data_IF_038814318909
#
_entry.id   IF_038814318909
#
_cell.length_a   1.000
_cell.length_b   1.000
_cell.length_c   1.000
_cell.angle_alpha   90.00
_cell.angle_beta   90.00
_cell.angle_gamma   90.00
#
_symmetry.space_group_name_H-M   'P 1'
#
loop_
_entity.id
_entity.type
_entity.pdbx_description
1 polymer ?
#
# COMPACT_ATOMS: atom_id res chain seq x y z
N UNK A 1 23.21 2.11 -17.47
CA UNK A 1 23.74 2.51 -15.53
C UNK A 1 23.61 1.63 -14.68
N UNK A 2 24.38 1.13 -13.37
CA UNK A 2 23.92 0.80 -12.67
C UNK A 2 23.16 1.53 -11.70
N UNK A 3 21.89 1.00 -11.32
CA UNK A 3 21.13 1.19 -10.45
C UNK A 3 20.61 0.18 -9.28
N UNK A 4 20.66 1.16 -7.95
CA UNK A 4 20.59 0.65 -7.08
C UNK A 4 19.08 1.32 -5.84
N UNK A 5 18.12 0.43 -6.01
CA UNK A 5 16.88 0.32 -5.06
C UNK A 5 16.94 0.02 -3.59
N UNK A 6 16.68 1.44 -2.78
CA UNK A 6 16.67 1.06 -1.40
C UNK A 6 15.52 0.63 -1.18
N UNK A 7 14.65 -0.47 -0.45
CA UNK A 7 13.52 -0.82 -0.56
C UNK A 7 12.85 -1.58 -1.33
N UNK A 8 11.99 -2.74 -1.26
CA UNK A 8 11.42 -4.05 -2.23
C UNK A 8 9.75 -3.48 -1.95
N UNK A 9 9.31 -2.13 -1.02
CA UNK A 9 7.96 -2.07 -1.55
C UNK A 9 7.54 -2.12 -2.62
N UNK A 10 6.26 -1.58 -2.91
CA UNK A 10 5.75 -1.62 -4.02
C UNK A 10 6.23 -0.80 -5.27
N UNK A 11 6.31 0.19 -5.00
CA UNK A 11 7.51 1.48 -5.19
C UNK A 11 8.41 1.45 -5.72
N UNK A 12 9.02 0.63 -4.86
CA UNK A 12 10.60 -0.03 -5.41
C UNK A 12 10.53 -0.97 -6.44
N UNK A 13 9.90 -2.26 -6.17
CA UNK A 13 9.85 -3.11 -6.88
C UNK A 13 9.24 -2.48 -8.41
N UNK A 14 8.51 -1.97 -8.26
CA UNK A 14 7.70 -1.37 -9.63
C UNK A 14 8.96 -0.48 -10.07
N UNK A 15 9.64 0.47 -9.94
CA UNK A 15 10.47 1.09 -10.26
C UNK A 15 11.66 -0.10 -10.88
N UNK A 16 12.15 -0.47 -10.03
CA UNK A 16 13.13 -1.69 -10.86
C UNK A 16 12.78 -2.37 -11.95
N UNK A 17 11.57 -3.03 -12.10
CA UNK A 17 10.99 -3.93 -13.10
C UNK A 17 11.09 -2.19 -14.56
N UNK A 18 10.17 -1.28 -14.10
CA UNK A 18 10.17 -0.43 -15.17
C UNK A 18 12.01 0.07 -15.77
N UNK A 19 12.66 0.57 -14.93
CA UNK A 19 14.33 0.66 -15.22
C UNK A 19 14.88 -0.66 -15.88
N UNK A 20 14.71 -1.90 -15.41
CA UNK A 20 15.02 -3.10 -16.00
C UNK A 20 14.83 -3.73 -17.55
N UNK A 21 13.47 -2.94 -17.64
CA UNK A 21 13.14 -3.31 -19.09
C UNK A 21 13.77 -1.75 -20.12
N UNK A 22 13.93 -0.72 -19.52
CA UNK A 22 14.60 0.42 -20.35
C UNK A 22 16.22 0.17 -20.49
N UNK A 23 16.81 -1.32 -19.90
CA UNK A 23 18.19 -1.92 -20.32
C UNK A 23 18.97 -1.64 -18.98
N UNK A 24 18.61 -1.11 -17.97
CA UNK A 24 19.14 -1.00 -16.74
C UNK A 24 19.77 -1.58 -15.80
N UNK A 25 20.51 -2.15 -15.50
CA UNK A 25 21.48 -2.96 -14.64
C UNK A 25 20.74 -2.16 -13.10
N UNK A 26 19.50 -3.41 -12.47
CA UNK A 26 19.33 -3.01 -11.27
C UNK A 26 19.31 -3.91 -10.23
N UNK A 27 19.76 -3.58 -8.82
CA UNK A 27 19.49 -3.96 -7.91
C UNK A 27 18.57 -3.70 -7.04
N UNK A 28 18.07 -4.27 -6.08
CA UNK A 28 16.88 -3.63 -4.83
C UNK A 28 17.74 -4.35 -3.90
N UNK A 29 17.45 -4.05 -2.84
CA UNK A 29 18.13 -4.13 -1.33
C UNK A 29 16.91 -4.02 -0.33
N UNK A 30 16.54 -4.71 0.25
CA UNK A 30 15.35 -5.08 1.18
C UNK A 30 15.48 -5.40 2.43
N UNK A 31 14.94 -5.11 3.56
CA UNK A 31 15.31 -5.29 4.95
C UNK A 31 14.49 -6.09 5.43
N UNK A 32 13.43 -6.62 5.10
CA UNK A 32 12.31 -8.01 5.67
C UNK A 32 13.40 -9.35 4.80
N UNK A 33 13.19 -10.00 5.71
CA UNK A 33 14.13 -11.42 5.39
C UNK A 33 13.13 -12.17 4.48
N UNK A 34 11.26 -11.88 4.54
CA UNK A 34 10.78 -12.33 3.52
C UNK A 34 9.60 -11.66 3.28
N UNK A 35 9.13 -11.94 2.34
CA UNK A 35 7.53 -10.86 1.90
C UNK A 35 6.29 -11.34 3.07
N UNK A 36 5.71 -10.43 3.79
CA UNK A 36 4.55 -10.87 4.28
C UNK A 36 3.40 -10.71 3.96
N UNK A 37 2.20 -11.57 4.10
CA UNK A 37 0.71 -10.94 3.75
C UNK A 37 0.12 -10.40 4.91
N UNK A 38 0.23 -9.00 4.60
CA UNK A 38 -0.62 -8.15 5.88
C UNK A 38 -1.87 -8.02 5.30
N UNK A 39 -3.00 -8.15 6.40
CA UNK A 39 -4.45 -7.98 5.85
C UNK A 39 -4.89 -6.26 5.53
N UNK A 40 -4.66 -5.92 4.31
CA UNK A 40 -4.90 -4.82 4.11
C UNK A 40 -5.15 -4.55 2.64
N UNK A 41 -6.82 -3.69 2.72
CA UNK A 41 -7.03 -3.68 1.41
C UNK A 41 -6.34 -2.32 0.48
N UNK A 42 -6.28 -2.60 -0.74
CA UNK A 42 -5.59 -0.87 -1.35
C UNK A 42 -6.32 -0.90 -2.57
N UNK A 43 -6.22 0.40 -3.08
CA UNK A 43 -7.58 0.61 -3.88
C UNK A 43 -6.07 1.67 -5.61
N UNK A 44 -6.36 0.97 -6.53
CA UNK A 44 -5.37 1.01 -7.50
C UNK A 44 -6.04 2.49 -8.57
N UNK A 45 -5.74 3.01 -8.30
CA UNK A 45 -6.78 4.42 -9.19
C UNK A 45 -6.34 3.72 -10.44
N UNK A 46 -7.05 4.89 -11.86
CA UNK A 46 -6.57 4.64 -13.14
C UNK A 46 -5.28 4.93 -13.43
N UNK A 47 -4.53 5.66 -12.82
CA UNK A 47 -3.10 6.42 -12.89
C UNK A 47 -2.39 5.34 -12.62
N UNK A 48 -2.28 4.36 -11.59
CA UNK A 48 -1.48 3.56 -10.62
C UNK A 48 -1.90 2.15 -11.97
N UNK A 49 -3.03 1.98 -12.31
CA UNK A 49 -3.08 1.46 -13.10
C UNK A 49 -2.48 1.03 -15.03
N UNK A 50 -2.27 2.64 -15.02
CA UNK A 50 -1.54 2.56 -16.45
C UNK A 50 -0.41 1.90 -16.02
N UNK A 51 0.54 2.52 -15.20
CA UNK A 51 1.70 2.18 -14.12
C UNK A 51 1.67 0.29 -14.34
N UNK A 52 0.82 -0.17 -13.65
CA UNK A 52 0.87 -1.64 -13.86
C UNK A 52 0.54 -2.20 -15.20
N UNK A 53 -0.44 -1.66 -16.12
CA UNK A 53 -0.17 -1.93 -17.42
C UNK A 53 1.27 -2.05 -17.95
N UNK A 54 1.96 -1.07 -18.41
CA UNK A 54 2.93 -0.42 -18.66
C UNK A 54 4.05 -1.96 -18.16
N UNK A 55 3.83 -2.52 -16.59
CA UNK A 55 4.61 -3.42 -16.07
C UNK A 55 4.03 -4.70 -16.80
N UNK A 56 2.70 -5.13 -18.21
CA UNK A 56 1.93 -6.10 -18.30
C UNK A 56 1.91 -7.10 -16.52
N UNK A 57 0.51 -6.07 -16.09
CA UNK A 57 0.01 -6.73 -14.98
C UNK A 57 -1.68 -6.79 -14.84
N UNK A 58 -1.85 -5.73 -16.01
CA UNK A 58 -3.36 -5.26 -15.44
C UNK A 58 -4.23 -6.50 -15.87
N UNK A 59 -4.08 -7.46 -16.61
CA UNK A 59 -4.72 -8.35 -17.05
C UNK A 59 -5.07 -9.29 -15.92
N UNK A 60 -4.14 -9.46 -15.20
CA UNK A 60 -3.66 -10.47 -14.19
C UNK A 60 -4.64 -9.82 -12.86
N UNK A 61 -4.43 -8.69 -12.42
CA UNK A 61 -4.96 -7.88 -11.48
C UNK A 61 -6.19 -7.75 -11.63
N UNK A 62 -7.04 -7.18 -13.15
CA UNK A 62 -8.15 -7.70 -13.04
C UNK A 62 -9.01 -9.05 -12.85
N UNK A 63 -8.12 -10.04 -13.21
CA UNK A 63 -8.75 -11.99 -12.40
C UNK A 63 -9.15 -11.78 -11.33
N UNK A 64 -8.58 -10.80 -9.95
CA UNK A 64 -8.28 -11.27 -9.04
C UNK A 64 -9.38 -9.98 -7.88
N UNK A 65 -9.11 -8.62 -8.33
CA UNK A 65 -9.49 -7.25 -8.18
C UNK A 65 -11.01 -7.71 -7.75
N UNK A 66 -11.29 -6.45 -7.47
CA UNK A 66 -12.69 -6.51 -7.08
C UNK A 66 -12.94 -4.91 -8.33
N UNK A 67 -13.88 -4.79 -8.70
CA UNK A 67 -14.21 -3.51 -9.75
C UNK A 67 -15.67 -2.78 -9.31
N UNK A 68 -15.89 -2.12 -8.53
CA UNK A 68 -16.67 -1.52 -7.94
C UNK A 68 -17.43 -0.60 -8.68
N UNK A 69 -18.79 -0.51 -9.12
CA UNK A 69 -18.99 0.12 -9.97
C UNK A 69 -19.72 1.08 -9.57
N UNK A 70 -19.55 1.68 -7.89
CA UNK A 70 -19.60 3.07 -7.43
C UNK A 70 -18.46 2.91 -6.07
N UNK A 71 -18.02 4.58 -5.86
CA UNK A 71 -18.09 4.40 -4.72
C UNK A 71 -18.93 5.58 -3.93
N UNK A 72 -19.78 5.13 -3.14
CA UNK A 72 -20.74 5.69 -1.93
C UNK A 72 -20.13 5.93 -0.56
N UNK A 73 -20.93 7.23 -0.81
CA UNK A 73 -20.81 8.22 0.45
C UNK A 73 -22.07 8.23 1.69
N UNK A 74 -21.90 7.97 2.91
CA UNK A 74 -23.19 7.91 3.99
C UNK A 74 -22.88 8.38 4.90
N UNK A 75 -23.85 9.09 5.35
CA UNK A 75 -24.45 9.45 6.73
C UNK A 75 -24.31 8.54 8.08
N UNK A 76 -23.15 8.51 9.02
CA UNK A 76 -22.74 7.45 9.78
C UNK A 76 -24.14 6.72 10.89
N UNK A 77 -25.21 8.08 11.00
CA UNK A 77 -26.16 7.77 11.71
C UNK A 77 -27.62 7.45 10.77
N UNK A 78 -27.59 7.85 9.92
CA UNK A 78 -29.04 7.55 9.07
C UNK A 78 -28.68 6.62 7.98
N UNK A 79 -27.72 6.72 7.43
CA UNK A 79 -27.38 5.26 6.25
C UNK A 79 -27.76 6.20 4.99
N UNK A 80 -28.10 7.14 5.02
CA UNK A 80 -28.60 8.36 4.18
C UNK A 80 -27.13 8.58 3.02
N UNK A 81 -27.20 8.16 1.76
CA UNK A 81 -25.89 8.66 0.54
C UNK A 81 -26.14 9.98 0.28
N UNK A 82 -25.02 10.51 0.75
CA UNK A 82 -24.57 12.00 0.59
C UNK A 82 -23.89 12.07 -0.72
N UNK A 83 -23.04 11.43 -1.34
CA UNK A 83 -22.62 11.68 -2.68
C UNK A 83 -22.35 9.85 -2.98
N UNK A 84 -22.88 9.93 -4.37
CA UNK A 84 -22.66 8.77 -5.25
C UNK A 84 -21.40 8.90 -6.32
N UNK A 85 -20.29 8.52 -6.44
CA UNK A 85 -19.39 8.68 -7.68
C UNK A 85 -19.39 7.02 -8.42
N UNK A 86 -20.36 6.86 -9.72
CA UNK A 86 -20.12 5.73 -10.46
C UNK A 86 -18.41 5.65 -10.84
N UNK A 87 -17.77 4.47 -10.54
CA UNK A 87 -16.56 4.04 -11.06
C UNK A 87 -17.01 2.94 -12.13
N UNK A 88 -16.78 1.85 -11.88
CA UNK A 88 -16.66 1.05 -13.27
C UNK A 88 -16.59 0.94 -14.54
N UNK A 89 -16.97 0.98 -15.65
CA UNK A 89 -17.01 1.27 -17.08
C UNK A 89 -16.42 3.07 -17.06
N UNK A 90 -17.63 3.66 -16.48
CA UNK A 90 -17.53 5.23 -16.68
C UNK A 90 -15.90 5.72 -16.42
N UNK A 91 -15.15 5.37 -15.35
CA UNK A 91 -13.66 5.23 -14.72
C UNK A 91 -12.98 5.27 -16.13
N UNK A 92 -12.90 3.74 -16.07
CA UNK A 92 -12.75 3.25 -17.28
C UNK A 92 -12.64 4.32 -18.95
N UNK A 93 -13.69 4.33 -19.06
CA UNK A 93 -14.06 5.08 -20.29
C UNK A 93 -13.40 6.72 -20.28
N UNK A 94 -13.17 7.32 -18.69
CA UNK A 94 -12.72 8.71 -19.00
C UNK A 94 -11.58 8.52 -18.64
N UNK A 95 -11.05 7.66 -18.17
CA UNK A 95 -9.10 7.69 -17.68
C UNK A 95 -9.03 6.78 -18.79
N UNK A 96 -8.77 5.95 -19.17
CA UNK A 96 -8.62 4.75 -20.05
C UNK A 96 -8.12 3.98 -19.46
N UNK A 97 -8.46 3.62 -17.96
CA UNK A 97 -7.76 2.82 -17.26
C UNK A 97 -8.66 2.04 -16.03
N UNK A 98 -8.84 0.79 -15.19
CA UNK A 98 -9.58 0.80 -14.45
C UNK A 98 -9.33 1.00 -13.33
N UNK A 99 -10.18 1.18 -12.24
CA UNK A 99 -10.26 1.49 -10.59
C UNK A 99 -10.84 0.09 -10.00
N UNK A 100 -9.51 -0.51 -9.40
CA UNK A 100 -9.33 -1.76 -8.71
C UNK A 100 -9.62 -1.85 -7.10
N UNK A 101 -9.88 -2.34 -6.75
CA UNK A 101 -9.91 -2.58 -5.01
C UNK A 101 -9.22 -4.62 -5.15
N UNK A 102 -8.20 -4.46 -3.93
CA UNK A 102 -7.52 -5.87 -4.18
C UNK A 102 -6.90 -5.76 -2.28
N UNK A 103 -6.45 -7.11 -2.26
CA UNK A 103 -5.40 -7.19 -1.40
C UNK A 103 -4.05 -6.47 -1.36
N UNK A 104 -3.57 -5.60 -0.76
CA UNK A 104 -2.31 -5.09 -0.55
C UNK A 104 -0.59 -6.14 -1.14
N UNK A 105 -1.16 -7.51 -0.74
CA UNK A 105 -0.22 -8.60 -0.31
C UNK A 105 -0.37 -8.92 -1.83
N UNK A 106 -1.20 -9.46 -2.69
CA UNK A 106 -1.47 -9.53 -3.94
C UNK A 106 -1.30 -8.83 -5.05
N UNK A 107 -1.43 -7.44 -4.70
CA UNK A 107 -0.32 -6.57 -5.46
C UNK A 107 1.15 -6.68 -5.88
N UNK A 108 1.37 -6.53 -4.54
CA UNK A 108 2.46 -6.97 -3.91
C UNK A 108 3.48 -8.02 -4.77
N UNK A 109 2.84 -9.24 -4.71
CA UNK A 109 2.89 -10.47 -5.25
C UNK A 109 3.49 -10.62 -7.09
N UNK A 110 2.21 -9.47 -7.32
CA UNK A 110 2.29 -9.30 -8.61
C UNK A 110 3.41 -8.64 -9.27
N UNK A 111 3.89 -7.38 -8.89
CA UNK A 111 4.94 -7.36 -8.99
C UNK A 111 6.17 -8.02 -8.81
N UNK A 112 6.11 -8.27 -7.57
CA UNK A 112 7.59 -9.09 -7.36
C UNK A 112 7.92 -10.31 -8.55
N UNK A 113 6.45 -10.56 -8.46
CA UNK A 113 6.76 -11.70 -9.77
C UNK A 113 7.04 -11.22 -11.48
N UNK A 114 7.04 -10.12 -11.54
CA UNK A 114 7.47 -9.54 -13.15
C UNK A 114 8.73 -9.00 -12.69
N UNK A 115 9.46 -8.55 -11.77
CA UNK A 115 10.93 -8.61 -11.43
C UNK A 115 12.00 -9.87 -12.06
N UNK A 116 12.74 -9.19 -12.51
CA UNK A 116 13.64 -9.64 -13.42
C UNK A 116 14.70 -10.70 -11.95
N UNK A 117 14.94 -12.00 -12.24
CA UNK A 117 15.47 -13.26 -11.21
C UNK A 117 16.63 -12.18 -10.73
N UNK A 118 16.89 -12.54 -9.70
CA UNK A 118 17.99 -12.49 -8.51
C UNK A 118 18.35 -10.43 -8.58
N UNK A 119 17.06 -9.56 -9.03
CA UNK A 119 17.48 -8.38 -8.79
C UNK A 119 17.05 -7.58 -7.33
N UNK A 120 16.46 -8.80 -6.49
CA UNK A 120 16.21 -8.30 -5.14
C UNK A 120 16.93 -9.81 -4.30
N UNK A 121 17.23 -8.49 -3.34
CA UNK A 121 18.13 -9.54 -2.35
C UNK A 121 17.33 -9.19 -1.07
N UNK A 122 17.41 -9.86 0.10
CA UNK A 122 16.51 -9.35 1.49
C UNK A 122 17.77 -9.81 2.77
N UNK A 123 17.29 -9.09 3.77
CA UNK A 123 18.11 -8.75 4.67
C UNK A 123 19.55 -8.07 4.83
N UNK A 124 19.07 -7.29 4.02
CA UNK A 124 19.59 -5.71 3.52
C UNK A 124 19.07 -4.42 4.08
N UNK A 125 19.04 -4.68 5.26
CA UNK A 125 18.89 -2.99 6.48
C UNK A 125 20.11 -2.25 5.88
N UNK A 126 19.44 -1.11 5.45
CA UNK A 126 20.83 0.01 4.69
C UNK A 126 20.82 0.56 6.31
N UNK A 127 22.14 0.90 6.17
CA UNK A 127 22.81 1.60 7.77
C UNK A 127 23.32 2.90 7.16
N UNK A 128 23.82 3.12 5.92
CA UNK A 128 24.39 4.88 5.55
C UNK A 128 24.44 4.90 4.09
N UNK A 129 24.54 6.10 3.53
CA UNK A 129 25.21 6.60 2.22
C UNK A 129 25.95 7.37 2.50
N UNK A 130 27.09 7.23 1.10
CA UNK A 130 28.34 8.30 0.79
C UNK A 130 28.36 8.29 -0.67
N UNK A 131 28.68 9.57 -1.25
CA UNK A 131 28.20 9.93 -2.41
C UNK A 131 29.69 10.58 -2.65
N UNK A 132 30.40 10.36 -3.69
CA UNK A 132 31.12 11.24 -4.22
C UNK A 132 31.06 11.72 -5.70
N UNK A 133 31.59 12.27 -6.58
CA UNK A 133 31.22 12.59 -7.87
C UNK A 133 30.54 11.33 -8.94
N UNK A 134 31.01 10.53 -8.84
CA UNK A 134 30.95 9.80 -9.71
C UNK A 134 30.37 8.19 -9.11
N UNK A 135 30.05 8.00 -7.89
CA UNK A 135 29.28 6.71 -7.66
C UNK A 135 29.03 7.22 -6.23
N UNK A 136 27.76 6.30 -5.73
CA UNK A 136 27.23 6.28 -4.60
C UNK A 136 26.93 4.96 -3.92
N UNK A 137 27.54 4.97 -2.80
CA UNK A 137 27.73 3.88 -1.70
C UNK A 137 26.76 3.88 -0.60
N UNK A 138 26.33 2.47 -0.96
CA UNK A 138 25.54 2.14 0.44
C UNK A 138 25.99 1.19 1.17
N UNK A 139 26.37 1.45 2.46
CA UNK A 139 26.68 0.39 3.87
C UNK A 139 25.20 -0.29 4.26
N UNK A 140 24.98 -1.56 4.68
CA UNK A 140 24.30 -1.92 5.16
C UNK A 140 24.85 -2.52 6.73
N UNK A 141 23.54 -2.68 7.50
CA UNK A 141 24.09 -3.00 8.65
C UNK A 141 24.50 -4.59 9.31
N UNK A 142 25.33 -5.34 8.59
CA UNK A 142 26.36 -6.06 8.46
C UNK A 142 27.24 -6.19 7.74
N UNK A 143 27.91 -5.00 7.35
CA UNK A 143 29.07 -4.25 6.72
C UNK A 143 29.36 -4.27 5.33
N UNK A 144 28.16 -4.88 4.95
CA UNK A 144 28.49 -5.68 3.51
C UNK A 144 28.45 -3.67 2.56
N UNK A 145 28.83 -3.49 1.04
CA UNK A 145 28.53 -2.85 0.54
C UNK A 145 28.18 -2.95 -0.61
N UNK A 146 27.05 -1.97 -1.51
CA UNK A 146 27.00 -1.86 -2.41
C UNK A 146 27.06 -0.67 -3.41
N UNK A 147 28.30 -0.42 -4.48
CA UNK A 147 27.77 0.87 -4.82
C UNK A 147 27.40 1.17 -6.54
N UNK A 148 26.83 1.98 -6.94
CA UNK A 148 25.84 2.29 -7.86
C UNK A 148 26.22 3.76 -8.44
N UNK A 149 25.83 3.91 -9.81
CA UNK A 149 25.89 5.27 -10.69
C UNK A 149 24.27 5.94 -10.17
N UNK A 150 23.31 5.24 -9.44
CA UNK A 150 22.57 6.02 -9.11
C UNK A 150 21.67 5.34 -7.84
N UNK A 151 20.88 6.02 -6.77
CA UNK A 151 20.55 5.78 -6.11
C UNK A 151 18.85 5.68 -6.01
N UNK A 152 18.07 4.97 -6.08
CA UNK A 152 16.97 5.17 -5.67
C UNK A 152 16.30 4.70 -4.21
N UNK A 153 15.85 6.14 -3.31
CA UNK A 153 14.85 5.55 -2.25
C UNK A 153 13.62 5.16 -2.27
N UNK A 154 13.43 4.05 -1.79
CA UNK A 154 12.66 3.52 -2.00
C UNK A 154 12.11 3.00 -0.19
N UNK A 155 13.13 3.37 0.72
CA UNK A 155 12.87 2.81 2.31
C UNK A 155 12.13 3.12 2.79
N UNK A 156 10.98 4.00 2.57
CA UNK A 156 9.63 4.46 3.29
C UNK A 156 9.84 5.51 4.56
N UNK A 157 8.39 5.30 5.31
CA UNK A 157 8.42 6.78 6.28
C UNK A 157 9.71 7.17 7.19
N UNK A 158 10.52 5.94 7.26
CA UNK A 158 11.96 5.64 8.09
C UNK A 158 13.65 5.77 7.02
N UNK A 159 12.79 6.37 5.77
CA UNK A 159 14.07 6.50 4.91
C UNK A 159 15.65 6.99 5.67
N UNK A 160 16.00 6.03 5.91
CA UNK A 160 17.91 6.68 5.72
C UNK A 160 18.48 7.63 4.58
N UNK A 161 18.26 7.00 3.55
CA UNK A 161 18.16 7.72 2.44
C UNK A 161 17.81 9.21 2.73
N UNK A 162 16.47 9.49 2.54
CA UNK A 162 16.02 10.93 2.94
C UNK A 162 16.90 11.27 4.14
N UNK A 163 16.55 10.59 5.19
CA UNK A 163 17.48 11.30 6.10
C UNK A 163 19.05 11.58 6.24
N UNK A 164 19.87 11.10 5.20
CA UNK A 164 21.02 11.42 4.74
C UNK A 164 21.18 12.82 3.60
N UNK A 165 20.07 12.69 2.96
CA UNK A 165 20.15 13.72 1.73
C UNK A 165 19.79 15.42 2.74
N UNK A 166 18.67 15.23 3.50
CA UNK A 166 17.89 16.62 4.13
C UNK A 166 18.05 16.61 5.33
N UNK A 167 18.67 15.66 5.86
CA UNK A 167 18.87 15.79 7.52
C UNK A 167 18.07 14.85 8.39
N UNK A 168 18.35 14.36 9.35
CA UNK A 168 17.33 13.35 10.38
C UNK A 168 16.16 14.07 10.64
N UNK A 169 14.81 13.34 10.12
CA UNK A 169 13.42 13.85 10.18
C UNK A 169 12.67 12.45 11.09
N UNK A 170 11.71 13.24 12.32
CA UNK A 170 11.14 12.18 12.71
C UNK A 170 9.34 12.14 12.30
N UNK A 171 8.75 11.32 11.65
CA UNK A 171 7.46 11.03 11.60
C UNK A 171 6.58 12.09 12.66
N UNK A 172 5.77 12.84 12.29
CA UNK A 172 5.09 13.40 13.22
C UNK A 172 3.66 13.12 13.27
N UNK A 173 3.26 12.25 14.69
CA UNK A 173 1.55 11.82 14.39
C UNK A 173 0.55 12.98 14.78
N UNK A 174 0.20 12.28 13.71
CA UNK A 174 -1.37 13.69 13.12
C UNK A 174 -2.37 13.70 14.20
N UNK A 175 -2.39 12.75 14.88
CA UNK A 175 -3.97 12.98 15.76
C UNK A 175 -4.46 11.99 15.41
N UNK A 176 -4.32 10.58 14.34
CA UNK A 176 -5.38 9.60 14.23
C UNK A 176 -4.85 8.44 13.59
N UNK A 177 -5.70 7.10 14.00
CA UNK A 177 -5.49 6.24 14.19
C UNK A 177 -6.15 5.40 13.10
N UNK A 178 -5.66 4.39 12.52
CA UNK A 178 -6.43 3.27 11.34
C UNK A 178 -6.55 2.11 12.36
N UNK A 179 -7.72 1.64 12.59
CA UNK A 179 -7.62 0.05 12.35
C UNK A 179 -8.26 -0.38 11.00
N UNK A 180 -7.44 -1.42 11.02
CA UNK A 180 -7.75 -2.29 9.73
C UNK A 180 -7.82 -3.62 9.42
N UNK A 181 -8.59 -4.55 8.91
CA UNK A 181 -7.99 -5.34 8.45
C UNK A 181 -8.59 -6.16 7.28
N UNK A 182 -8.59 -7.79 6.81
CA UNK A 182 -9.39 -7.99 5.90
C UNK A 182 -9.93 -9.09 6.91
N UNK A 183 -11.09 -9.91 6.26
CA UNK A 183 -11.68 -10.98 6.31
C UNK A 183 -12.63 -11.73 5.84
N UNK A 184 -12.57 -12.64 5.57
CA UNK A 184 -13.94 -13.74 5.19
C UNK A 184 -14.86 -13.78 4.77
N UNK A 185 -15.64 -12.61 3.72
CA UNK A 185 -17.62 -12.36 3.69
C UNK A 185 -18.37 -13.36 4.26
N UNK A 186 -18.58 -14.65 4.78
CA UNK A 186 -19.07 -15.93 5.25
C UNK A 186 -18.87 -15.88 6.97
N UNK A 187 -18.14 -14.95 7.41
CA UNK A 187 -18.08 -14.47 8.84
C UNK A 187 -18.74 -13.78 9.09
N UNK A 188 -19.65 -12.82 8.05
CA UNK A 188 -20.76 -11.99 8.55
C UNK A 188 -22.18 -12.57 8.19
N UNK A 189 -21.71 -14.14 8.35
CA UNK A 189 -23.57 -14.96 8.87
C UNK A 189 -24.42 -14.95 7.49
N UNK A 190 -25.34 -14.18 7.59
CA UNK A 190 -26.44 -13.84 6.67
C UNK A 190 -26.60 -12.92 5.94
N UNK A 191 -25.32 -11.96 6.72
CA UNK A 191 -25.45 -10.08 6.56
C UNK A 191 -24.57 -10.50 5.12
N UNK A 192 -24.67 -8.73 4.15
CA UNK A 192 -24.20 -8.79 3.07
C UNK A 192 -23.47 -7.49 3.06
N UNK A 193 -22.64 -7.25 2.43
CA UNK A 193 -22.39 -5.25 2.50
C UNK A 193 -22.70 -5.40 0.74
N UNK A 194 -23.40 -4.26 0.71
CA UNK A 194 -23.42 -3.54 -0.90
C UNK A 194 -22.00 -3.71 -1.68
N UNK A 195 -22.13 -4.64 -3.06
CA UNK A 195 -20.95 -4.57 -3.83
C UNK A 195 -20.39 -3.21 -4.68
N UNK A 196 -20.48 -2.73 -3.66
CA UNK A 196 -19.89 -1.12 -3.62
C UNK A 196 -18.81 -0.42 -3.22
N UNK A 197 -17.81 0.23 -3.36
CA UNK A 197 -16.77 1.02 -2.16
C UNK A 197 -17.63 1.74 -1.14
N UNK A 198 -18.03 1.33 0.15
CA UNK A 198 -18.84 2.60 0.88
C UNK A 198 -18.28 3.30 2.23
N UNK A 199 -18.17 4.32 2.50
CA UNK A 199 -17.50 5.51 3.33
C UNK A 199 -18.80 5.76 4.10
N UNK A 200 -18.91 5.62 5.13
CA UNK A 200 -19.49 6.49 6.52
C UNK A 200 -18.38 7.63 6.83
N UNK A 201 -19.52 8.20 6.61
CA UNK A 201 -18.68 10.12 7.78
C UNK A 201 -19.41 10.38 8.51
N UNK A 202 -18.38 10.46 10.05
CA UNK A 202 -19.07 10.88 10.91
C UNK A 202 -18.43 11.89 11.59
N UNK A 203 -18.70 13.18 12.51
CA UNK A 203 -18.41 13.83 12.86
C UNK A 203 -16.90 14.40 13.03
N UNK A 204 -16.15 13.45 13.09
CA UNK A 204 -14.87 13.09 13.52
C UNK A 204 -13.71 11.73 13.39
N UNK A 205 -14.95 11.17 12.73
CA UNK A 205 -14.00 9.71 12.30
C UNK A 205 -15.06 9.29 10.88
N UNK A 206 -14.36 7.99 10.46
CA UNK A 206 -14.76 7.78 9.46
C UNK A 206 -15.00 6.57 9.39
N UNK A 207 -15.54 5.38 8.29
CA UNK A 207 -15.34 3.56 8.09
C UNK A 207 -15.46 3.27 6.61
N UNK A 208 -14.49 2.96 6.16
CA UNK A 208 -14.57 2.91 4.60
C UNK A 208 -14.64 0.69 4.76
N UNK A 209 -15.42 0.51 4.13
CA UNK A 209 -15.40 -0.78 4.12
C UNK A 209 -15.66 -1.45 2.15
N UNK A 210 -15.20 -2.12 1.78
CA UNK A 210 -15.15 -2.89 0.66
C UNK A 210 -14.77 -4.43 0.18
N UNK A 211 -15.22 -4.44 -0.93
CA UNK A 211 -14.45 -6.40 -1.88
C UNK A 211 -13.08 -6.30 -1.76
N UNK A 212 -12.14 -6.39 -1.60
CA UNK A 212 -10.95 -7.27 -2.46
C UNK A 212 -10.72 -8.37 -2.94
N UNK A 213 -11.40 -9.09 -3.41
CA UNK A 213 -11.48 -10.02 -4.64
C UNK A 213 -12.50 -9.74 -5.55
N UNK A 214 -12.30 -10.83 -6.90
CA UNK A 214 -13.56 -10.68 -7.82
C UNK A 214 -14.80 -11.45 -6.76
N UNK A 215 -14.34 -12.43 -6.29
CA UNK A 215 -15.41 -13.39 -5.95
C UNK A 215 -15.77 -12.83 -4.56
N UNK A 216 -15.75 -11.79 -4.66
CA UNK A 216 -16.70 -10.84 -2.69
C UNK A 216 -16.47 -11.76 -2.03
N UNK A 217 -15.30 -12.51 -1.92
CA UNK A 217 -15.53 -13.41 -0.57
C UNK A 217 -14.50 -13.06 0.33
N UNK A 218 -13.83 -12.03 0.11
CA UNK A 218 -12.92 -11.15 1.37
C UNK A 218 -13.56 -9.74 1.50
N UNK A 219 -13.63 -9.32 2.65
CA UNK A 219 -14.24 -7.27 2.79
C UNK A 219 -12.62 -7.28 3.49
N UNK A 220 -12.72 -6.16 2.98
CA UNK A 220 -11.44 -5.02 3.87
C UNK A 220 -12.11 -4.08 4.36
N UNK A 221 -12.36 -3.62 5.77
CA UNK A 221 -12.54 -2.58 6.42
C UNK A 221 -11.23 -1.42 6.93
N UNK A 222 -11.60 -0.27 7.08
CA UNK A 222 -10.75 0.71 7.60
C UNK A 222 -11.39 1.76 7.93
N UNK A 223 -10.77 2.31 9.21
CA UNK A 223 -11.37 3.13 10.03
C UNK A 223 -10.41 4.40 10.07
N UNK A 224 -10.78 5.63 10.43
CA UNK A 224 -10.18 6.96 10.63
C UNK A 224 -10.68 7.53 12.43
N UNK A 225 -9.95 7.20 13.28
CA UNK A 225 -10.72 8.06 14.66
C UNK A 225 -9.42 8.85 14.49
N UNK A 226 -9.77 10.25 15.84
CA UNK A 226 -8.75 11.30 16.60
C UNK A 226 -8.59 10.10 17.99
N UNK A 227 -7.28 10.00 18.38
CA UNK A 227 -6.58 9.94 19.25
C UNK A 227 -5.90 10.54 19.90
N UNK A 228 -5.61 10.61 21.27
CA UNK A 228 -4.51 11.48 22.01
C UNK A 228 -2.85 10.94 21.47
N UNK A 229 -2.00 11.96 21.73
CA UNK A 229 -0.62 11.97 21.58
C UNK A 229 0.15 10.59 22.67
N UNK A 230 -0.65 10.25 23.94
CA UNK A 230 0.07 9.34 24.55
C UNK A 230 -0.15 7.96 24.26
N UNK A 231 -1.24 7.73 22.81
CA UNK A 231 -1.87 6.41 22.25
C UNK A 231 -0.37 6.01 21.22
N UNK A 232 0.39 6.87 21.04
CA UNK A 232 1.34 6.98 20.31
C UNK A 232 2.19 5.20 20.36
N UNK A 233 1.66 4.38 20.00
CA UNK A 233 2.65 2.90 19.31
C UNK A 233 3.61 3.12 18.18
N UNK A 234 4.86 2.03 18.23
CA UNK A 234 5.58 2.29 17.02
C UNK A 234 4.98 2.04 16.15
N UNK A 235 4.74 2.36 14.72
CA UNK A 235 4.41 2.08 13.37
C UNK A 235 4.29 0.41 13.19
N UNK A 236 3.56 -0.34 12.72
CA UNK A 236 3.38 -1.75 12.63
C UNK A 236 1.94 -1.91 11.77
N UNK A 237 2.74 -2.52 10.64
CA UNK A 237 1.48 -3.19 10.05
C UNK A 237 0.68 -4.94 10.75
N UNK A 238 1.54 -4.98 11.47
CA UNK A 238 0.68 -6.49 12.44
C UNK A 238 0.05 -6.07 13.40
N UNK A 239 0.64 -4.92 14.47
CA UNK A 239 0.53 -4.71 15.69
C UNK A 239 -1.05 -4.86 15.74
N UNK A 240 -1.50 -5.76 16.61
CA UNK A 240 -2.90 -6.13 16.92
C UNK A 240 -3.56 -4.43 17.56
N UNK A 241 -4.70 -4.12 17.30
CA UNK A 241 -5.35 -2.94 17.46
C UNK A 241 -6.30 -3.73 19.46
N UNK A 242 -6.27 -2.43 20.20
CA UNK A 242 -7.66 -2.45 21.17
C UNK A 242 -9.11 -2.69 20.52
N UNK A 243 -9.70 -3.91 20.30
CA UNK A 243 -11.26 -4.23 19.69
C UNK A 243 -12.21 -3.68 20.77
N UNK A 244 -11.94 -3.40 22.12
CA UNK A 244 -13.24 -2.46 22.74
C UNK A 244 -12.86 -1.23 22.29
N UNK A 245 -12.20 -0.88 22.41
CA UNK A 245 -11.42 1.07 22.17
C UNK A 245 -12.00 0.80 20.85
N UNK A 246 -12.53 0.23 19.76
CA UNK A 246 -12.72 0.15 18.61
C UNK A 246 -13.58 0.45 18.44
N UNK A 247 -14.40 -0.95 19.66
CA UNK A 247 -16.38 -1.08 19.44
C UNK A 247 -16.80 0.24 20.25
N UNK A 248 -16.26 0.74 21.28
CA UNK A 248 -16.82 2.25 22.00
C UNK A 248 -16.27 3.28 21.23
N UNK A 249 -15.69 3.45 20.50
CA UNK A 249 -15.32 4.18 19.43
C UNK A 249 -16.24 4.59 18.14
N UNK A 250 -17.28 3.66 17.62
CA UNK A 250 -17.55 3.76 16.58
C UNK A 250 -19.04 2.76 17.02
N UNK A 251 -19.41 3.34 18.36
CA UNK A 251 -20.73 2.75 18.98
C UNK A 251 -21.87 3.64 18.33
N UNK A 252 -22.64 3.33 17.69
CA UNK A 252 -24.18 4.00 16.96
C UNK A 252 -23.41 3.85 15.97
N UNK A 253 -22.40 3.87 15.03
CA UNK A 253 -22.22 3.28 13.38
C UNK A 253 -22.79 2.56 13.01
#
# INVERSE_FOLDING_TARGET
>A
MKIVIAGAGIGGLAAATLLAKSGHRVRVYEQASKFARVGAGIQMTPNAMKVLRGLGLEARLRDVAFQSPAGVSREWDSGNVTNELRMGDEIETRFGAPYLFLHRADLHAAIEGVVPAGTVELNRKLAGVEQNANIVTLTFTDGTRAQADCVIAADGVHSTVRAWMLGPEQPRFTGRVAYRTTFLAHLMGSERITPVRTKWWGPDRHMVVYYVTRKQDEIYFVTSQPESVEWMTPESWSAKGDLAALREAYAGF
#
